data_IF_765537086053
#
_entry.id   IF_765537086053
#
_cell.length_a   1.000
_cell.length_b   1.000
_cell.length_c   1.000
_cell.angle_alpha   90.00
_cell.angle_beta   90.00
_cell.angle_gamma   90.00
#
_symmetry.space_group_name_H-M   'P 1'
#
loop_
_entity.id
_entity.type
_entity.pdbx_description
1 polymer ?
#
# COMPACT_ATOMS: atom_id res chain seq x y z
N UNK A 1 50.79 -31.36 1.20
CA UNK A 1 51.86 -30.88 0.01
C UNK A 1 50.85 -29.93 -0.36
N UNK A 2 50.94 -28.65 0.29
CA UNK A 2 51.19 -27.19 -0.53
C UNK A 2 52.51 -27.41 -1.83
N UNK A 3 52.04 -26.57 -2.61
CA UNK A 3 52.59 -24.84 -2.35
C UNK A 3 51.67 -23.97 -2.88
N UNK A 4 51.96 -22.67 -2.29
CA UNK A 4 50.75 -21.45 -2.81
C UNK A 4 51.31 -20.56 -3.69
N UNK A 5 50.78 -19.34 -4.24
CA UNK A 5 50.98 -17.76 -4.01
C UNK A 5 50.82 -17.32 -5.21
N UNK A 6 50.13 -15.89 -5.77
CA UNK A 6 49.78 -14.93 -4.75
C UNK A 6 49.48 -13.80 -5.25
N UNK A 7 48.52 -13.00 -4.84
CA UNK A 7 47.70 -11.63 -5.23
C UNK A 7 48.11 -10.75 -6.23
N UNK A 8 47.36 -10.12 -6.87
CA UNK A 8 47.39 -8.63 -7.49
C UNK A 8 45.73 -7.96 -7.95
N UNK A 9 45.71 -6.81 -7.23
CA UNK A 9 44.36 -5.99 -7.53
C UNK A 9 45.34 -4.42 -7.40
N UNK A 10 45.15 -3.14 -8.21
CA UNK A 10 44.28 -2.64 -8.80
C UNK A 10 44.82 -2.08 -10.23
N UNK A 11 43.69 -1.52 -10.79
CA UNK A 11 44.13 0.30 -10.69
C UNK A 11 42.71 1.14 -10.58
N UNK A 12 43.08 2.19 -10.66
CA UNK A 12 41.82 3.32 -10.66
C UNK A 12 41.12 3.74 -11.82
N UNK A 13 39.69 4.24 -11.80
CA UNK A 13 39.39 4.78 -12.36
C UNK A 13 38.40 6.41 -12.16
N UNK A 14 39.18 7.41 -11.75
CA UNK A 14 39.01 8.74 -12.08
C UNK A 14 37.26 8.88 -12.51
N UNK A 15 37.24 9.91 -10.66
CA UNK A 15 36.19 10.92 -11.16
C UNK A 15 36.42 12.18 -11.60
N UNK A 16 35.87 13.07 -12.61
CA UNK A 16 35.83 14.44 -13.02
C UNK A 16 35.09 15.14 -13.01
N UNK A 17 35.05 16.47 -12.71
CA UNK A 17 33.71 16.92 -12.07
C UNK A 17 33.26 18.36 -13.08
N UNK A 18 32.39 18.87 -13.17
CA UNK A 18 31.90 19.92 -13.87
C UNK A 18 30.41 20.58 -13.10
N UNK A 19 29.67 21.63 -13.31
CA UNK A 19 30.41 23.05 -13.05
C UNK A 19 29.26 23.97 -13.14
N UNK A 20 29.44 25.14 -12.74
CA UNK A 20 29.00 26.67 -12.42
C UNK A 20 27.63 26.72 -11.70
N UNK A 21 27.01 27.82 -11.73
CA UNK A 21 27.86 29.12 -11.41
C UNK A 21 27.69 30.11 -10.10
N UNK A 22 28.08 30.99 -10.03
CA UNK A 22 27.66 32.09 -8.91
C UNK A 22 26.85 33.74 -9.43
N UNK A 23 25.69 34.15 -8.34
CA UNK A 23 26.33 35.54 -8.37
C UNK A 23 24.82 35.47 -7.40
N UNK A 24 25.03 36.57 -6.13
CA UNK A 24 25.10 37.71 -5.98
C UNK A 24 24.08 39.23 -6.56
N UNK A 25 23.17 39.78 -6.01
CA UNK A 25 23.37 40.48 -5.32
C UNK A 25 22.07 41.16 -5.22
N UNK A 26 21.88 41.75 -3.75
CA UNK A 26 21.54 43.44 -2.95
C UNK A 26 20.84 44.33 -3.24
N UNK A 27 19.85 44.65 -2.45
CA UNK A 27 19.08 46.20 -2.08
C UNK A 27 18.84 46.08 -0.62
N UNK A 28 19.22 46.65 0.48
CA UNK A 28 18.99 47.99 1.10
C UNK A 28 17.91 48.61 0.81
N UNK A 29 17.17 48.57 2.30
CA UNK A 29 17.31 49.82 3.14
C UNK A 29 16.16 51.08 3.32
N UNK A 30 15.27 51.47 3.99
CA UNK A 30 15.21 51.99 4.99
C UNK A 30 14.83 53.33 3.80
N UNK A 31 14.02 54.16 5.02
CA UNK A 31 13.92 55.60 5.40
C UNK A 31 12.59 55.89 6.56
N UNK A 32 13.00 56.39 7.48
CA UNK A 32 12.36 57.23 8.52
C UNK A 32 11.24 58.78 7.75
N UNK A 33 10.44 58.75 8.67
CA UNK A 33 10.53 59.58 9.73
C UNK A 33 9.10 60.05 9.66
N UNK A 34 8.43 60.07 11.33
CA UNK A 34 8.21 61.04 12.90
C UNK A 34 7.00 61.84 12.46
N UNK A 35 5.89 61.86 13.19
CA UNK A 35 4.92 63.03 13.32
C UNK A 35 4.02 63.07 14.41
N UNK A 36 4.25 63.20 15.82
CA UNK A 36 3.12 63.24 17.00
C UNK A 36 1.48 63.65 16.40
N UNK A 37 1.19 62.74 17.62
CA UNK A 37 0.19 63.10 18.96
C UNK A 37 -1.54 64.11 18.45
N UNK A 38 -2.45 63.36 18.16
CA UNK A 38 -3.67 63.95 19.39
C UNK A 38 -5.16 63.59 19.32
N UNK A 39 -5.05 62.81 20.58
CA UNK A 39 -6.71 62.63 21.18
C UNK A 39 -7.57 61.85 20.58
N UNK A 40 -8.50 61.11 21.97
CA UNK A 40 -9.57 60.60 21.90
C UNK A 40 -10.58 59.65 20.73
N UNK A 41 -10.60 58.64 21.25
CA UNK A 41 -11.92 58.08 22.44
C UNK A 41 -13.08 58.02 21.67
N UNK A 42 -13.23 56.68 20.82
CA UNK A 42 -14.67 55.92 21.15
C UNK A 42 -14.66 54.78 21.09
N UNK A 43 -15.01 53.63 22.27
CA UNK A 43 -15.79 52.29 22.17
C UNK A 43 -16.45 51.66 20.65
N UNK A 44 -15.67 50.93 20.78
CA UNK A 44 -16.20 49.80 19.52
C UNK A 44 -15.91 48.02 19.08
N UNK A 45 -15.33 47.81 20.59
CA UNK A 45 -15.36 46.20 20.68
C UNK A 45 -16.67 45.20 19.43
N UNK A 46 -15.96 45.27 18.63
CA UNK A 46 -16.68 44.26 17.91
C UNK A 46 -15.98 42.83 17.79
N UNK A 47 -15.85 42.45 19.42
CA UNK A 47 -15.31 40.96 19.40
C UNK A 47 -16.51 40.04 18.58
N UNK A 48 -15.68 39.83 17.23
CA UNK A 48 -15.94 38.96 16.48
C UNK A 48 -15.40 37.27 17.24
N UNK A 49 -16.60 37.15 18.23
CA UNK A 49 -16.39 35.85 19.20
C UNK A 49 -17.35 34.94 18.52
N UNK A 50 -17.67 34.77 17.35
CA UNK A 50 -18.77 34.09 17.04
C UNK A 50 -18.39 32.60 17.94
N UNK A 51 -19.60 32.34 19.11
CA UNK A 51 -19.72 31.77 19.62
C UNK A 51 -20.34 30.44 18.80
N UNK A 52 -20.19 29.45 19.03
CA UNK A 52 -20.43 28.12 18.48
C UNK A 52 -21.44 27.57 19.40
N UNK A 53 -21.52 28.21 20.12
CA UNK A 53 -22.96 27.52 21.50
C UNK A 53 -24.15 28.17 20.24
N UNK A 54 -24.71 26.93 19.78
CA UNK A 54 -25.98 26.50 18.87
C UNK A 54 -25.79 25.41 17.90
N UNK A 55 -24.40 25.19 17.32
CA UNK A 55 -24.19 24.19 16.15
C UNK A 55 -24.52 22.90 16.29
N UNK A 56 -24.95 22.66 17.52
CA UNK A 56 -25.39 21.33 18.13
C UNK A 56 -27.07 20.99 18.38
N UNK A 57 -27.67 22.25 18.15
CA UNK A 57 -29.14 22.30 18.09
C UNK A 57 -29.68 22.42 16.64
N UNK A 58 -28.72 22.51 15.61
CA UNK A 58 -29.12 22.71 14.32
C UNK A 58 -29.75 21.02 13.80
N UNK A 59 -30.94 21.35 13.01
CA UNK A 59 -31.57 19.86 13.24
C UNK A 59 -30.75 18.79 11.91
N UNK A 60 -30.25 17.88 12.31
CA UNK A 60 -29.54 16.83 11.73
C UNK A 60 -30.21 16.84 10.36
N UNK A 61 -30.33 16.73 9.58
CA UNK A 61 -30.85 16.54 7.69
C UNK A 61 -30.35 15.22 7.43
N UNK A 62 -31.31 14.00 7.61
CA UNK A 62 -31.37 12.80 7.48
C UNK A 62 -30.63 12.54 5.80
N UNK A 63 -29.35 12.55 6.44
CA UNK A 63 -28.17 12.05 4.43
C UNK A 63 -28.64 10.48 4.85
N UNK A 64 -29.94 10.53 3.53
CA UNK A 64 -30.19 9.37 2.64
C UNK A 64 -28.47 8.55 2.33
N UNK A 65 -28.50 7.30 3.12
CA UNK A 65 -27.21 6.34 1.94
C UNK A 65 -27.41 6.19 0.53
N UNK A 66 -26.18 6.28 -0.02
CA UNK A 66 -26.50 5.90 -1.36
C UNK A 66 -26.25 4.56 -1.54
N UNK A 67 -27.74 4.25 -2.53
CA UNK A 67 -27.49 2.29 -3.00
C UNK A 67 -26.26 1.89 -3.14
N UNK A 68 -25.96 0.38 -2.46
CA UNK A 68 -24.67 -0.09 -2.73
C UNK A 68 -25.39 -1.29 -3.34
N UNK A 69 -24.31 -2.09 -4.20
CA UNK A 69 -23.92 -2.91 -4.73
C UNK A 69 -24.36 -4.53 -3.72
N UNK A 70 -25.18 -4.79 -3.71
CA UNK A 70 -25.34 -6.33 -2.96
C UNK A 70 -24.23 -7.44 -3.48
N UNK A 71 -23.20 -7.28 -4.52
CA UNK A 71 -21.93 -8.27 -4.77
C UNK A 71 -20.95 -7.83 -4.31
N UNK A 72 -20.29 -6.27 -4.07
CA UNK A 72 -19.19 -5.77 -3.75
C UNK A 72 -19.11 -4.56 -2.70
N UNK A 73 -20.28 -4.23 -2.30
CA UNK A 73 -20.71 -3.37 -1.49
C UNK A 73 -20.19 -1.82 -1.89
N UNK A 74 -19.73 -1.56 -3.49
CA UNK A 74 -19.43 -0.09 -3.54
C UNK A 74 -20.80 0.41 -4.13
N UNK A 75 -20.86 1.52 -3.93
CA UNK A 75 -22.12 2.44 -4.53
C UNK A 75 -22.11 2.17 -5.85
N UNK A 76 -23.80 2.22 -5.95
CA UNK A 76 -24.06 1.67 -7.67
C UNK A 76 -23.49 2.29 -8.55
N UNK A 77 -23.13 3.63 -8.51
CA UNK A 77 -22.80 4.72 -9.58
C UNK A 77 -21.84 4.62 -9.87
N UNK A 78 -20.74 3.99 -9.04
CA UNK A 78 -18.80 3.73 -9.39
C UNK A 78 -18.91 1.97 -9.40
N UNK A 79 -20.23 1.31 -8.99
CA UNK A 79 -19.61 -0.26 -9.34
C UNK A 79 -19.15 -0.63 -10.69
N UNK A 80 -18.18 -1.91 -10.38
CA UNK A 80 -17.86 -2.40 -11.66
C UNK A 80 -18.70 -3.66 -11.85
N UNK A 81 -19.43 -4.72 -11.10
CA UNK A 81 -19.52 -5.58 -11.18
C UNK A 81 -20.43 -5.72 -12.43
N UNK A 82 -21.57 -4.44 -13.21
CA UNK A 82 -21.66 -5.12 -14.77
C UNK A 82 -20.73 -5.47 -15.79
N UNK A 83 -19.47 -5.02 -15.39
CA UNK A 83 -18.02 -5.18 -16.27
C UNK A 83 -17.38 -6.25 -16.01
N UNK A 84 -18.00 -7.00 -14.97
CA UNK A 84 -17.35 -8.38 -14.47
C UNK A 84 -17.41 -9.58 -15.58
N UNK A 85 -16.28 -10.20 -15.67
CA UNK A 85 -16.70 -11.54 -16.70
C UNK A 85 -18.43 -12.36 -16.15
N UNK A 86 -18.62 -12.68 -17.03
CA UNK A 86 -20.38 -13.04 -17.02
C UNK A 86 -20.36 -14.77 -16.68
N UNK A 87 -18.83 -15.63 -16.58
CA UNK A 87 -18.65 -16.69 -16.04
C UNK A 87 -17.16 -16.50 -15.40
N UNK A 88 -17.06 -17.35 -14.23
CA UNK A 88 -15.60 -17.04 -13.26
C UNK A 88 -14.11 -17.60 -14.88
N UNK A 89 -13.51 -16.68 -14.32
CA UNK A 89 -12.19 -17.19 -14.89
C UNK A 89 -11.48 -18.40 -14.65
N UNK A 90 -11.17 -19.20 -15.76
CA UNK A 90 -10.31 -20.32 -15.11
C UNK A 90 -8.94 -20.47 -15.26
N UNK A 91 -8.85 -20.91 -14.04
CA UNK A 91 -7.81 -20.92 -13.44
C UNK A 91 -6.96 -22.20 -12.39
N UNK A 92 -5.69 -22.68 -13.00
CA UNK A 92 -5.59 -24.02 -12.25
C UNK A 92 -5.06 -23.28 -11.21
N UNK A 93 -4.21 -22.43 -10.69
CA UNK A 93 -3.49 -21.90 -9.02
C UNK A 93 -4.58 -21.44 -8.29
N UNK A 94 -4.51 -21.63 -7.23
CA UNK A 94 -5.34 -21.00 -6.17
C UNK A 94 -4.60 -19.59 -5.39
N UNK A 95 -5.35 -18.91 -5.07
CA UNK A 95 -5.53 -17.53 -4.66
C UNK A 95 -5.72 -17.45 -3.20
N UNK A 96 -4.91 -17.00 -2.50
CA UNK A 96 -4.75 -16.78 -0.93
C UNK A 96 -3.91 -15.15 -0.65
N UNK A 97 -5.68 -14.52 -0.45
CA UNK A 97 -5.69 -13.10 -0.24
C UNK A 97 -5.63 -12.92 1.66
N UNK A 98 -4.17 -12.56 1.46
CA UNK A 98 -4.13 -11.36 2.86
C UNK A 98 -4.32 -10.27 3.35
N UNK A 99 -5.66 -9.58 3.62
CA UNK A 99 -6.30 -8.35 3.04
C UNK A 99 -5.89 -8.17 4.76
N UNK A 100 -5.71 -6.62 4.41
CA UNK A 100 -4.98 -5.99 6.00
C UNK A 100 -6.48 -5.16 6.29
N UNK A 101 -6.77 -4.82 7.53
CA UNK A 101 -7.74 -4.64 7.85
C UNK A 101 -8.87 -3.25 7.84
N UNK A 102 -7.80 -2.72 7.30
CA UNK A 102 -7.70 -1.17 6.73
C UNK A 102 -8.74 -1.12 5.55
N UNK A 103 -7.83 -2.21 4.23
CA UNK A 103 -8.57 -2.05 2.94
C UNK A 103 -9.80 -3.09 3.08
N UNK A 104 -10.24 -3.74 4.28
CA UNK A 104 -11.91 -4.01 3.98
C UNK A 104 -12.44 -3.11 4.39
N UNK A 105 -12.70 -2.04 4.89
CA UNK A 105 -13.31 -1.01 4.98
C UNK A 105 -13.06 -0.06 4.18
N UNK A 106 -12.76 0.05 2.81
CA UNK A 106 -12.61 0.97 1.96
C UNK A 106 -13.83 0.65 0.86
N UNK A 107 -14.12 1.46 0.98
CA UNK A 107 -15.46 2.02 -0.11
C UNK A 107 -15.50 1.39 -1.47
N UNK A 108 -13.59 1.04 -1.82
CA UNK A 108 -13.64 1.08 -3.55
C UNK A 108 -12.49 -0.16 -3.64
N UNK A 109 -12.91 -0.95 -2.13
CA UNK A 109 -12.46 -2.37 -2.21
C UNK A 109 -11.95 -2.81 -3.43
N UNK A 110 -11.11 -3.90 -4.29
CA UNK A 110 -10.76 -4.53 -4.90
C UNK A 110 -10.70 -5.93 -4.71
N UNK A 111 -10.58 -6.80 -3.40
CA UNK A 111 -11.02 -8.01 -3.43
C UNK A 111 -12.33 -8.60 -3.69
N UNK A 112 -13.01 -8.18 -3.13
CA UNK A 112 -14.62 -8.75 -3.65
C UNK A 112 -14.69 -9.03 -5.29
N UNK A 113 -14.43 -7.58 -5.71
CA UNK A 113 -14.37 -7.85 -7.40
C UNK A 113 -13.76 -9.22 -7.93
N UNK A 114 -12.43 -9.48 -7.28
CA UNK A 114 -11.47 -10.35 -7.90
C UNK A 114 -11.77 -11.66 -7.24
N UNK A 115 -12.85 -11.65 -5.87
CA UNK A 115 -13.11 -13.23 -5.55
C UNK A 115 -14.36 -13.20 -6.74
N UNK A 116 -15.21 -12.36 -6.97
CA UNK A 116 -16.43 -12.47 -7.76
C UNK A 116 -16.30 -13.01 -9.15
N UNK A 117 -14.83 -12.56 -9.99
CA UNK A 117 -14.16 -13.12 -11.01
C UNK A 117 -13.67 -14.30 -11.21
N UNK A 118 -13.50 -15.41 -9.88
CA UNK A 118 -13.13 -16.36 -9.75
C UNK A 118 -14.30 -17.41 -9.21
N UNK A 119 -13.42 -18.67 -9.91
CA UNK A 119 -14.39 -19.72 -8.77
C UNK A 119 -14.27 -20.03 -7.32
N UNK A 120 -15.21 -20.07 -6.33
CA UNK A 120 -14.91 -19.67 -5.08
C UNK A 120 -14.41 -20.71 -4.47
N UNK A 121 -14.06 -22.19 -4.95
CA UNK A 121 -13.30 -23.04 -4.34
C UNK A 121 -11.60 -22.59 -4.57
N UNK A 122 -11.06 -21.36 -5.29
CA UNK A 122 -10.09 -20.84 -6.19
C UNK A 122 -9.74 -19.45 -5.71
N UNK A 123 -10.28 -19.14 -4.84
CA UNK A 123 -10.07 -17.52 -4.30
C UNK A 123 -10.70 -17.74 -2.67
N UNK A 124 -9.51 -17.81 -1.65
CA UNK A 124 -9.34 -17.47 -0.20
C UNK A 124 -9.14 -16.34 0.18
N UNK A 125 -9.61 -15.32 1.42
CA UNK A 125 -9.41 -14.04 1.50
C UNK A 125 -9.58 -14.40 3.34
N UNK A 126 -8.34 -13.96 3.48
CA UNK A 126 -7.95 -13.67 4.82
C UNK A 126 -7.74 -12.54 5.44
N UNK A 127 -8.20 -12.20 6.46
CA UNK A 127 -8.00 -10.64 6.75
C UNK A 127 -7.56 -10.03 8.53
N UNK A 128 -6.59 -9.88 8.50
CA UNK A 128 -5.91 -9.62 9.23
C UNK A 128 -4.54 -9.26 9.15
N UNK A 129 -3.45 -8.90 10.60
CA UNK A 129 -2.28 -8.46 10.64
C UNK A 129 -1.14 -9.35 10.69
N UNK A 130 -1.70 -10.31 12.00
CA UNK A 130 -0.71 -11.29 12.05
C UNK A 130 -1.34 -12.50 12.13
N UNK A 131 -1.14 -13.86 11.83
CA UNK A 131 -1.27 -15.06 11.72
C UNK A 131 -0.11 -15.97 12.40
N UNK A 132 -0.19 -16.86 12.73
CA UNK A 132 0.66 -18.29 13.66
C UNK A 132 -0.30 -19.26 13.55
N UNK A 133 0.91 -20.98 13.57
CA UNK A 133 0.62 -22.07 13.20
C UNK A 133 -1.03 -22.56 14.23
N UNK A 134 -0.49 -21.75 15.75
CA UNK A 134 -1.80 -22.38 16.06
C UNK A 134 -3.09 -21.69 15.97
N UNK A 135 -3.12 -20.52 15.59
CA UNK A 135 -4.02 -19.67 15.31
C UNK A 135 -5.00 -20.08 13.75
N UNK A 136 -4.43 -20.08 12.88
CA UNK A 136 -4.32 -20.32 11.63
C UNK A 136 -3.67 -21.75 10.70
N UNK A 137 -3.88 -23.20 11.20
CA UNK A 137 -3.20 -24.54 10.81
C UNK A 137 -3.15 -24.85 9.18
N UNK A 138 -4.42 -24.08 8.70
CA UNK A 138 -4.87 -23.66 7.41
C UNK A 138 -3.73 -23.40 6.35
N UNK A 139 -3.75 -21.73 6.56
CA UNK A 139 -2.54 -20.60 6.53
C UNK A 139 -1.24 -21.68 6.35
N UNK A 140 -0.75 -22.14 7.94
CA UNK A 140 0.10 -22.16 8.42
C UNK A 140 0.64 -23.60 6.92
N UNK A 141 -0.72 -24.60 6.98
CA UNK A 141 -0.42 -25.87 6.26
C UNK A 141 -0.28 -25.21 4.68
N UNK A 142 -0.48 -24.33 4.15
CA UNK A 142 -0.17 -23.76 2.46
C UNK A 142 0.94 -23.33 2.77
N UNK A 143 1.29 -22.61 3.56
CA UNK A 143 2.90 -21.68 3.60
C UNK A 143 3.77 -22.82 3.28
N UNK A 144 3.83 -23.81 3.80
CA UNK A 144 4.40 -24.75 4.33
C UNK A 144 4.61 -25.77 2.90
N UNK A 145 3.74 -26.02 1.69
CA UNK A 145 4.06 -26.23 0.27
C UNK A 145 4.86 -25.87 -0.38
N UNK A 146 5.80 -26.98 -1.26
CA UNK A 146 6.72 -26.48 -1.92
C UNK A 146 6.32 -25.53 -3.66
N UNK A 147 5.08 -26.10 -3.47
CA UNK A 147 4.41 -25.15 -4.75
C UNK A 147 3.62 -23.86 -4.50
N UNK A 148 3.61 -23.34 -3.15
CA UNK A 148 3.10 -22.48 -2.63
C UNK A 148 4.08 -21.13 -3.07
N UNK A 149 3.87 -20.20 -3.83
CA UNK A 149 4.76 -18.79 -3.84
C UNK A 149 4.05 -17.76 -3.27
N UNK A 150 4.81 -16.40 -2.57
CA UNK A 150 4.48 -15.45 -2.08
C UNK A 150 4.92 -14.16 -2.72
N UNK A 151 3.53 -13.36 -3.67
CA UNK A 151 4.08 -12.12 -4.14
C UNK A 151 4.22 -11.15 -3.22
N UNK A 152 5.62 -10.92 -2.95
CA UNK A 152 5.78 -9.76 -2.16
C UNK A 152 7.16 -9.46 -2.53
N UNK A 153 7.39 -7.99 -2.90
CA UNK A 153 9.13 -7.75 -3.45
C UNK A 153 10.13 -7.67 -2.21
N UNK A 154 10.47 -8.88 -1.36
CA UNK A 154 12.00 -8.54 -1.01
C UNK A 154 13.25 -8.97 -1.55
N UNK A 155 13.91 -8.75 -0.78
CA UNK A 155 15.59 -9.09 -1.12
C UNK A 155 15.33 -10.69 -1.74
N UNK A 156 15.10 -11.57 -1.20
CA UNK A 156 15.00 -12.73 -1.90
C UNK A 156 14.27 -13.42 -2.65
N UNK A 157 13.31 -12.11 -3.10
CA UNK A 157 12.38 -12.03 -4.32
C UNK A 157 12.81 -12.48 -5.46
N UNK A 158 12.59 -14.00 -6.48
CA UNK A 158 12.73 -13.95 -7.88
C UNK A 158 12.21 -13.18 -8.91
N UNK A 159 12.60 -13.00 -10.20
CA UNK A 159 10.83 -12.39 -10.81
C UNK A 159 10.24 -14.16 -11.23
N UNK A 160 8.59 -13.63 -11.35
CA UNK A 160 7.87 -14.33 -11.42
C UNK A 160 7.66 -15.37 -12.65
N UNK A 161 8.17 -14.82 -13.89
CA UNK A 161 7.92 -15.15 -15.12
C UNK A 161 9.84 -16.26 -15.29
N UNK A 162 10.59 -15.65 -14.90
CA UNK A 162 11.98 -16.22 -14.57
C UNK A 162 12.08 -17.79 -14.02
N UNK A 163 11.06 -17.59 -12.64
CA UNK A 163 10.54 -19.13 -11.97
C UNK A 163 9.71 -19.52 -12.56
N UNK A 164 8.59 -19.04 -13.34
CA UNK A 164 7.98 -20.14 -14.46
C UNK A 164 8.43 -20.78 -15.22
N UNK A 165 9.54 -20.07 -15.78
CA UNK A 165 10.10 -20.83 -16.84
C UNK A 165 11.52 -21.83 -16.41
N UNK A 166 11.82 -21.45 -15.50
CA UNK A 166 12.77 -22.53 -14.16
C UNK A 166 12.46 -23.82 -13.78
N UNK A 167 11.51 -23.84 -13.35
CA UNK A 167 10.66 -24.65 -12.82
C UNK A 167 10.16 -25.69 -13.48
N UNK A 168 10.16 -27.05 -13.13
CA UNK A 168 9.27 -28.10 -13.99
C UNK A 168 8.16 -28.13 -13.21
N UNK A 169 7.51 -27.47 -12.47
CA UNK A 169 6.95 -27.48 -11.65
C UNK A 169 5.37 -26.32 -11.57
N UNK A 170 4.43 -25.83 -12.17
CA UNK A 170 3.48 -24.61 -11.68
C UNK A 170 3.08 -25.00 -10.28
N UNK A 171 3.81 -23.15 -10.09
CA UNK A 171 2.48 -23.27 -8.18
C UNK A 171 1.11 -23.53 -8.21
N UNK A 172 1.04 -24.35 -7.33
CA UNK A 172 -0.35 -24.53 -7.24
C UNK A 172 -1.46 -23.19 -6.12
N UNK A 173 -0.59 -22.71 -5.64
CA UNK A 173 -0.76 -21.97 -4.74
C UNK A 173 -0.10 -20.47 -4.91
N UNK A 174 -0.29 -19.01 -4.67
CA UNK A 174 -0.27 -17.86 -4.79
C UNK A 174 -0.53 -17.46 -3.59
N UNK A 175 -0.13 -16.67 -2.24
CA UNK A 175 -0.44 -15.64 -1.48
C UNK A 175 -0.16 -14.62 -1.69
N UNK A 176 -1.36 -13.59 -1.51
CA UNK A 176 -0.50 -11.96 -2.09
C UNK A 176 -1.32 -11.29 -1.53
N UNK A 177 -0.64 -10.11 -0.87
CA UNK A 177 -0.72 -9.89 0.47
C UNK A 177 -2.13 -8.28 -0.31
N UNK A 178 -2.63 -7.76 -0.17
CA UNK A 178 -3.77 -6.66 -0.15
C UNK A 178 -3.67 -5.58 0.87
N UNK A 179 -3.19 -4.68 1.15
CA UNK A 179 -2.56 -3.07 1.40
C UNK A 179 -1.85 -2.45 0.47
N UNK A 180 -1.83 -1.35 1.30
CA UNK A 180 -0.45 -0.12 0.90
C UNK A 180 0.46 -0.90 1.32
N UNK A 181 1.84 -0.20 0.27
CA UNK A 181 3.00 -0.69 0.56
C UNK A 181 3.81 -0.71 2.37
N UNK A 182 2.96 0.34 3.10
CA UNK A 182 3.13 -0.22 4.24
C UNK A 182 2.38 -0.93 5.14
N UNK A 183 1.55 -0.86 4.47
CA UNK A 183 0.59 -1.87 5.35
C UNK A 183 0.89 -3.77 4.59
N UNK A 184 1.28 -3.94 3.47
CA UNK A 184 1.80 -5.26 3.27
C UNK A 184 3.62 -5.53 3.48
N UNK A 185 3.94 -4.47 3.67
CA UNK A 185 5.20 -4.68 4.63
C UNK A 185 5.22 -4.64 6.19
N UNK A 186 4.28 -4.39 6.67
CA UNK A 186 3.83 -4.96 8.21
C UNK A 186 3.70 -5.65 8.20
N UNK A 187 2.27 -6.54 7.26
CA UNK A 187 1.66 -8.13 7.56
C UNK A 187 3.15 -9.03 7.42
N UNK A 188 3.95 -8.90 6.21
CA UNK A 188 5.13 -9.80 5.86
C UNK A 188 5.94 -9.91 6.83
N UNK A 189 6.60 -8.39 7.48
CA UNK A 189 7.45 -8.92 8.62
C UNK A 189 6.99 -9.31 10.10
N UNK A 190 5.86 -9.39 9.83
CA UNK A 190 5.06 -9.49 11.05
C UNK A 190 4.79 -11.33 11.28
N UNK A 191 4.92 -11.49 10.04
CA UNK A 191 4.20 -13.21 10.12
C UNK A 191 5.25 -14.19 9.28
N UNK A 192 6.41 -14.67 10.17
CA UNK A 192 7.32 -15.49 10.48
C UNK A 192 7.19 -16.56 9.43
N UNK A 193 5.60 -17.29 9.47
CA UNK A 193 5.02 -18.25 7.95
C UNK A 193 5.10 -17.75 6.46
N UNK A 194 5.32 -15.88 6.65
CA UNK A 194 5.76 -15.81 4.89
C UNK A 194 6.64 -15.38 4.48
N UNK A 195 7.42 -16.33 5.08
CA UNK A 195 9.42 -16.53 4.84
C UNK A 195 9.44 -17.92 4.40
N UNK A 196 8.53 -18.86 4.60
CA UNK A 196 8.44 -19.86 4.02
C UNK A 196 7.83 -20.46 2.77
N UNK A 197 7.09 -19.54 2.05
CA UNK A 197 7.18 -19.67 0.61
C UNK A 197 8.34 -19.35 0.07
N UNK A 198 8.29 -19.65 -1.66
CA UNK A 198 9.52 -18.88 -1.94
C UNK A 198 8.64 -17.61 -2.50
N UNK A 199 9.51 -16.04 -2.35
CA UNK A 199 9.44 -15.17 -2.72
C UNK A 199 9.60 -14.53 -4.19
N UNK A 200 8.12 -14.11 -4.68
CA UNK A 200 8.14 -14.03 -6.05
C UNK A 200 7.42 -12.25 -6.37
N UNK A 201 8.01 -11.84 -7.20
CA UNK A 201 7.66 -10.09 -7.55
C UNK A 201 7.76 -10.47 -9.26
N UNK A 202 6.59 -9.14 -9.65
CA UNK A 202 6.47 -9.15 -10.63
C UNK A 202 6.95 -8.07 -11.28
N UNK A 203 7.91 -8.34 -12.18
CA UNK A 203 8.96 -6.67 -12.95
C UNK A 203 8.00 -5.99 -14.23
N UNK A 204 7.76 -5.15 -13.86
CA UNK A 204 6.89 -4.53 -14.97
C UNK A 204 7.73 -2.90 -15.51
#
# INVERSE_FOLDING_TARGET
MEPQKEARTPPDLIVRPSGALRSQTLSEEERQEGGASLVASTLGAEADSASADGLWELPVEPAERRPECSRCSRPQKVCLCPFLPVHPLHISTHLYIIQHPAEENKVLRTVPLLAACLPQDKCKVKIGRRFSEERDVELSTVCRKSSTLILYPGAEATDLEEFILDSPVYPSTIIIIDGTWSQAKDIFYKNSLFRLPKQVKLVF
#
